data_IF_223939552960
#
_entry.id   IF_223939552960
#
_cell.length_a   1.000
_cell.length_b   1.000
_cell.length_c   1.000
_cell.angle_alpha   90.00
_cell.angle_beta   90.00
_cell.angle_gamma   90.00
#
_symmetry.space_group_name_H-M   'P 1'
#
loop_
_entity.id
_entity.type
_entity.pdbx_description
1 polymer ?
#
# COMPACT_ATOMS: atom_id res chain seq x y z
N UNK A 1 12.08 1.77 -13.67
CA UNK A 1 11.95 4.42 -13.48
C UNK A 1 11.63 4.53 -15.18
N UNK A 2 12.37 4.14 -15.86
CA UNK A 2 11.80 4.09 -17.35
C UNK A 2 10.65 3.71 -17.82
N UNK A 3 10.14 3.05 -17.32
CA UNK A 3 8.28 2.45 -17.82
C UNK A 3 7.48 3.92 -17.23
N UNK A 4 7.61 4.43 -15.93
CA UNK A 4 7.18 5.79 -15.50
C UNK A 4 7.62 6.67 -16.11
N UNK A 5 8.69 6.74 -15.97
CA UNK A 5 8.96 8.43 -16.96
C UNK A 5 8.16 8.91 -18.35
N UNK A 6 8.18 7.66 -19.01
CA UNK A 6 7.61 7.03 -20.14
C UNK A 6 6.34 7.56 -20.42
N UNK A 7 5.77 7.38 -19.24
CA UNK A 7 4.21 8.27 -18.67
C UNK A 7 3.96 9.75 -18.10
N UNK A 8 4.85 10.59 -18.32
CA UNK A 8 5.03 11.40 -18.04
C UNK A 8 5.68 12.11 -16.33
N UNK A 9 6.21 10.92 -15.78
CA UNK A 9 6.14 11.18 -14.50
C UNK A 9 7.71 11.79 -14.34
N UNK A 10 7.05 13.41 -13.66
CA UNK A 10 8.85 13.54 -13.22
C UNK A 10 9.54 12.88 -12.25
N UNK A 11 10.72 12.18 -11.87
CA UNK A 11 11.49 11.83 -10.19
C UNK A 11 11.83 13.13 -9.74
N UNK A 12 11.88 13.47 -8.53
CA UNK A 12 11.43 14.65 -7.74
C UNK A 12 12.52 13.62 -5.92
N UNK A 13 13.25 14.11 -5.40
CA UNK A 13 13.74 13.68 -4.62
C UNK A 13 13.85 14.59 -3.43
N UNK A 14 12.74 13.60 -2.41
CA UNK A 14 12.60 15.04 -1.08
C UNK A 14 13.30 14.90 -0.06
N UNK A 15 13.41 15.49 0.53
CA UNK A 15 14.60 15.67 1.99
C UNK A 15 14.22 14.73 3.15
N UNK A 16 15.31 13.82 3.30
CA UNK A 16 15.14 13.21 4.30
C UNK A 16 15.08 13.90 5.76
N UNK A 17 16.32 14.96 5.83
CA UNK A 17 15.98 15.22 6.75
C UNK A 17 14.82 16.33 7.40
N UNK A 18 13.67 16.11 8.25
CA UNK A 18 12.51 16.55 8.00
C UNK A 18 12.02 16.60 9.53
N UNK A 19 11.05 17.50 9.32
CA UNK A 19 10.26 17.64 10.98
C UNK A 19 9.27 16.53 10.93
N UNK A 20 9.60 16.75 12.14
CA UNK A 20 8.00 15.34 12.33
C UNK A 20 6.72 15.22 11.53
N UNK A 21 6.25 14.15 11.23
CA UNK A 21 4.94 14.13 10.55
C UNK A 21 3.85 13.09 11.11
N UNK A 22 2.57 13.32 11.41
CA UNK A 22 1.92 12.50 11.93
C UNK A 22 1.45 11.12 11.26
N UNK A 23 2.26 9.98 10.52
CA UNK A 23 2.10 9.26 9.95
C UNK A 23 1.70 8.14 10.30
N UNK A 24 1.48 7.69 11.86
CA UNK A 24 1.01 6.64 12.55
C UNK A 24 2.28 5.43 13.57
N UNK A 25 3.10 5.86 12.55
CA UNK A 25 4.32 5.19 13.23
C UNK A 25 5.52 6.36 14.30
N UNK A 26 6.44 5.71 14.72
CA UNK A 26 7.37 6.26 15.62
C UNK A 26 8.03 7.15 14.52
N UNK A 27 8.93 7.83 15.10
CA UNK A 27 10.31 8.34 14.20
C UNK A 27 11.31 8.35 14.93
N UNK A 28 11.94 8.35 13.47
CA UNK A 28 13.73 7.60 14.26
C UNK A 28 13.94 9.09 13.89
N UNK A 29 14.94 9.80 15.64
CA UNK A 29 15.13 10.95 15.44
C UNK A 29 16.42 11.42 15.68
N UNK A 30 17.23 12.14 14.58
CA UNK A 30 18.41 12.81 14.67
C UNK A 30 18.58 14.06 15.15
N UNK A 31 19.75 14.46 16.52
CA UNK A 31 19.59 15.64 17.10
C UNK A 31 20.43 16.60 16.26
N UNK A 32 19.88 17.62 16.04
CA UNK A 32 20.29 18.57 15.54
C UNK A 32 21.68 19.17 16.48
N UNK A 33 23.01 19.17 15.68
CA UNK A 33 24.17 20.21 16.25
C UNK A 33 23.91 21.53 16.50
N UNK A 34 23.08 22.20 15.26
CA UNK A 34 23.57 23.72 15.30
C UNK A 34 22.23 24.17 16.43
N UNK A 35 21.11 23.59 16.89
CA UNK A 35 20.12 23.97 17.53
C UNK A 35 20.03 22.79 18.72
N UNK A 36 20.41 23.25 20.14
CA UNK A 36 20.54 22.34 21.07
C UNK A 36 19.33 21.76 21.64
N UNK A 37 18.82 20.71 22.20
CA UNK A 37 17.60 20.39 22.32
C UNK A 37 16.65 20.25 21.29
N UNK A 38 16.91 20.07 19.85
CA UNK A 38 16.27 19.76 18.64
C UNK A 38 16.70 18.88 18.26
N UNK A 39 15.43 18.13 17.12
CA UNK A 39 15.76 17.18 16.16
C UNK A 39 14.85 17.18 15.29
N UNK A 40 16.11 16.72 13.90
CA UNK A 40 14.92 16.34 13.20
C UNK A 40 14.45 15.09 12.99
N UNK A 41 13.57 15.10 12.16
CA UNK A 41 13.04 13.69 12.19
C UNK A 41 13.20 12.90 10.58
N UNK A 42 13.43 11.25 10.81
CA UNK A 42 13.66 10.79 9.14
C UNK A 42 12.21 10.61 8.90
N UNK A 43 11.60 10.49 7.18
CA UNK A 43 10.61 10.95 7.26
C UNK A 43 10.06 9.15 7.04
N UNK A 44 8.90 9.05 7.53
CA UNK A 44 8.19 7.66 7.80
C UNK A 44 7.78 7.50 5.84
N UNK A 45 7.40 8.73 5.25
CA UNK A 45 6.71 8.89 3.96
C UNK A 45 7.17 10.07 3.47
N UNK A 46 6.84 10.31 2.50
CA UNK A 46 6.97 11.84 1.42
C UNK A 46 5.69 12.42 0.97
N UNK A 47 4.75 12.17 2.01
CA UNK A 47 3.59 12.96 2.01
C UNK A 47 3.46 14.02 1.97
N UNK A 48 4.18 14.49 2.84
CA UNK A 48 3.81 16.49 2.92
C UNK A 48 4.58 16.84 1.69
N UNK A 49 5.55 16.40 0.89
CA UNK A 49 6.80 16.72 0.22
C UNK A 49 5.50 16.81 -1.46
N UNK A 50 5.32 15.76 -1.45
CA UNK A 50 4.41 15.37 -2.70
C UNK A 50 3.25 16.11 -2.60
N UNK A 51 2.75 16.93 -1.75
CA UNK A 51 0.99 17.26 -2.10
C UNK A 51 1.80 18.79 -1.83
N UNK A 52 2.92 19.23 -1.65
CA UNK A 52 3.63 20.32 -1.85
C UNK A 52 4.22 20.47 -3.52
N UNK A 53 4.65 19.64 -4.17
CA UNK A 53 4.77 19.52 -5.33
C UNK A 53 3.77 19.65 -6.32
N UNK A 54 2.31 18.81 -5.78
CA UNK A 54 0.55 18.92 -6.62
C UNK A 54 0.80 20.62 -6.45
N UNK A 55 0.83 20.87 -5.49
CA UNK A 55 0.22 22.68 -5.42
C UNK A 55 1.15 23.50 -6.28
N UNK A 56 2.49 23.01 -6.39
CA UNK A 56 3.13 23.86 -7.43
C UNK A 56 2.89 23.25 -8.44
N UNK A 57 1.81 22.81 -9.07
CA UNK A 57 1.58 22.39 -10.73
C UNK A 57 2.34 21.02 -11.23
N UNK A 58 3.12 20.41 -10.26
CA UNK A 58 3.56 19.07 -10.79
C UNK A 58 2.12 18.04 -11.01
N UNK A 59 1.87 17.77 -12.08
CA UNK A 59 1.00 16.76 -12.28
C UNK A 59 1.24 15.74 -11.64
N UNK A 60 2.55 15.05 -12.06
CA UNK A 60 2.81 13.50 -12.32
C UNK A 60 4.29 13.71 -11.38
N UNK A 61 4.53 13.11 -10.41
CA UNK A 61 5.67 13.18 -9.75
C UNK A 61 5.83 11.19 -9.17
N UNK A 62 6.84 11.12 -8.98
CA UNK A 62 7.24 10.06 -8.80
C UNK A 62 9.01 9.62 -8.01
N UNK A 63 8.85 9.36 -6.88
CA UNK A 63 10.75 8.75 -6.67
C UNK A 63 10.66 7.26 -5.99
N UNK A 64 12.05 6.53 -5.80
CA UNK A 64 11.76 5.62 -4.86
C UNK A 64 12.61 6.24 -3.57
N UNK A 65 11.29 6.81 -2.40
CA UNK A 65 11.50 7.02 -1.47
C UNK A 65 12.15 6.01 -0.36
N UNK A 66 13.51 6.38 0.36
CA UNK A 66 13.73 6.42 1.82
C UNK A 66 12.81 6.33 2.58
N UNK A 67 12.04 5.56 3.73
CA UNK A 67 11.22 5.30 4.42
C UNK A 67 11.57 4.83 5.99
N UNK A 68 11.34 5.31 6.92
CA UNK A 68 11.96 5.37 8.31
C UNK A 68 10.83 5.11 9.24
N UNK A 69 10.50 3.88 9.46
CA UNK A 69 8.85 3.62 10.62
C UNK A 69 9.83 2.63 12.01
N UNK A 70 10.01 3.52 13.45
CA UNK A 70 10.05 2.56 14.23
C UNK A 70 9.12 2.35 14.62
N UNK A 71 8.76 1.07 14.71
CA UNK A 71 7.98 -0.04 14.29
C UNK A 71 8.08 -1.20 14.89
N UNK A 72 7.49 -2.45 15.49
CA UNK A 72 8.15 -3.47 16.08
C UNK A 72 8.35 -4.14 14.57
N UNK A 73 9.78 -4.93 14.41
CA UNK A 73 10.07 -5.59 13.41
C UNK A 73 9.12 -7.08 13.48
N UNK A 74 8.95 -7.24 12.19
CA UNK A 74 8.56 -8.33 11.72
C UNK A 74 9.17 -9.25 10.79
N UNK A 75 9.61 -10.51 11.35
CA UNK A 75 10.81 -11.32 10.55
C UNK A 75 10.75 -11.38 9.00
N UNK A 76 9.08 -11.32 8.62
CA UNK A 76 8.59 -11.01 7.14
C UNK A 76 8.23 -9.93 6.95
N UNK A 77 8.11 -9.01 7.01
CA UNK A 77 7.70 -7.47 6.78
C UNK A 77 7.81 -6.47 7.74
N UNK A 78 8.33 -4.96 7.40
CA UNK A 78 7.75 -3.95 8.31
C UNK A 78 9.29 -3.93 8.87
N UNK A 79 10.53 -4.13 7.92
CA UNK A 79 11.89 -3.50 8.40
C UNK A 79 11.52 -1.92 8.98
N UNK A 80 12.62 -1.56 10.39
CA UNK A 80 12.51 -0.08 10.06
C UNK A 80 12.92 1.13 8.91
N UNK A 81 13.67 0.36 8.26
CA UNK A 81 14.00 1.21 6.81
C UNK A 81 13.74 0.35 5.61
N UNK A 82 13.28 1.03 4.77
CA UNK A 82 12.69 0.08 3.58
C UNK A 82 12.60 1.53 2.70
N UNK A 83 12.23 1.04 1.31
CA UNK A 83 12.03 1.85 -0.01
C UNK A 83 10.49 1.68 -0.87
N UNK A 84 9.80 3.29 -0.85
CA UNK A 84 8.71 2.95 -1.16
C UNK A 84 8.65 3.57 -3.16
N UNK A 85 8.40 2.97 -3.90
CA UNK A 85 7.68 3.67 -4.93
C UNK A 85 6.68 4.38 -4.54
N UNK A 86 6.95 5.25 -4.84
CA UNK A 86 5.95 6.47 -4.11
C UNK A 86 5.63 7.49 -5.72
N UNK A 87 4.32 7.56 -6.02
CA UNK A 87 4.16 8.35 -7.02
C UNK A 87 2.25 8.85 -6.32
N UNK A 88 2.53 10.30 -7.27
CA UNK A 88 1.29 11.03 -7.21
C UNK A 88 0.82 11.58 -8.60
N UNK A 89 -0.56 11.92 -8.59
CA UNK A 89 -1.02 12.37 -10.04
C UNK A 89 -2.20 13.36 -9.69
N UNK A 90 -1.90 14.18 -10.40
CA UNK A 90 -3.19 15.64 -10.04
C UNK A 90 -4.32 15.24 -11.23
N UNK A 91 -5.81 15.68 -10.84
CA UNK A 91 -6.67 15.43 -11.86
C UNK A 91 -6.82 13.82 -12.19
N UNK A 92 -6.86 12.79 -11.29
CA UNK A 92 -6.48 11.78 -11.61
C UNK A 92 -7.74 10.97 -11.37
N UNK A 93 -8.44 9.35 -11.71
CA UNK A 93 -9.40 8.83 -11.28
C UNK A 93 -8.54 7.74 -10.70
N UNK A 94 -9.66 7.28 -9.84
CA UNK A 94 -8.96 5.52 -9.44
C UNK A 94 -8.71 4.75 -10.65
N UNK A 95 -9.34 4.91 -11.71
CA UNK A 95 -8.84 3.85 -13.18
C UNK A 95 -7.74 4.63 -13.90
N UNK A 96 -7.29 5.22 -13.81
CA UNK A 96 -5.82 6.42 -14.03
C UNK A 96 -4.68 6.24 -13.22
N UNK A 97 -5.21 6.02 -11.72
CA UNK A 97 -3.82 5.37 -11.16
C UNK A 97 -4.09 3.79 -11.56
N UNK A 98 -4.55 2.80 -11.78
CA UNK A 98 -4.16 1.73 -11.92
C UNK A 98 -3.81 1.76 -13.04
N UNK A 99 -4.39 2.25 -14.46
CA UNK A 99 -3.72 1.94 -15.68
C UNK A 99 -1.99 1.99 -15.16
N UNK A 100 -1.73 3.15 -14.35
CA UNK A 100 -0.21 3.51 -14.25
C UNK A 100 0.43 2.10 -13.53
N UNK A 101 -0.58 1.59 -12.25
CA UNK A 101 0.13 0.65 -11.29
C UNK A 101 0.64 -0.82 -12.47
N UNK A 102 -0.80 -0.99 -13.21
CA UNK A 102 -0.83 -2.24 -13.63
C UNK A 102 0.70 -2.68 -15.09
N UNK A 103 0.19 -1.20 -15.49
CA UNK A 103 1.71 -1.22 -16.66
C UNK A 103 2.90 -1.03 -15.34
N UNK A 104 3.61 -0.43 -14.62
CA UNK A 104 4.67 -0.77 -14.05
C UNK A 104 4.98 -2.13 -13.31
N UNK A 105 3.92 -2.66 -12.70
CA UNK A 105 3.70 -4.11 -12.08
C UNK A 105 4.21 -5.07 -12.95
N UNK A 106 3.14 -5.15 -14.17
CA UNK A 106 3.45 -5.60 -15.13
C UNK A 106 4.83 -5.92 -15.97
N UNK A 107 5.58 -4.64 -15.80
CA UNK A 107 6.72 -4.96 -16.75
C UNK A 107 7.69 -5.04 -15.26
N UNK A 108 7.42 -4.66 -14.19
CA UNK A 108 8.94 -5.18 -12.96
C UNK A 108 8.30 -7.17 -13.17
N UNK A 109 7.11 -7.39 -12.62
CA UNK A 109 6.92 -9.08 -12.94
C UNK A 109 7.32 -9.92 -14.45
N UNK A 110 7.10 -9.33 -15.30
CA UNK A 110 7.84 -10.03 -16.50
C UNK A 110 9.65 -9.64 -16.89
N UNK A 111 10.31 -8.95 -16.13
CA UNK A 111 11.54 -8.81 -16.16
C UNK A 111 11.87 -9.34 -15.09
N UNK A 112 11.98 -9.73 -13.91
CA UNK A 112 12.31 -10.21 -12.85
C UNK A 112 11.78 -11.38 -11.82
N UNK A 113 10.55 -11.66 -12.60
CA UNK A 113 9.61 -12.71 -12.03
C UNK A 113 10.13 -14.51 -12.37
N UNK A 114 11.50 -14.30 -12.67
CA UNK A 114 12.06 -15.23 -13.46
C UNK A 114 11.11 -16.59 -14.13
N UNK A 115 11.07 -16.07 -15.05
CA UNK A 115 10.20 -16.87 -15.75
C UNK A 115 9.09 -17.70 -15.45
N UNK A 116 8.26 -16.97 -14.11
CA UNK A 116 6.92 -17.07 -13.51
C UNK A 116 6.18 -16.34 -14.55
N UNK A 117 5.26 -17.19 -15.21
CA UNK A 117 3.80 -16.58 -15.49
C UNK A 117 3.20 -15.23 -14.97
N UNK A 118 3.00 -14.31 -15.65
CA UNK A 118 2.49 -13.16 -15.35
C UNK A 118 1.16 -12.74 -16.06
N UNK A 119 0.11 -12.48 -15.27
CA UNK A 119 -1.29 -12.23 -15.54
C UNK A 119 -0.87 -10.72 -16.18
N UNK A 120 -1.64 -10.27 -17.28
CA UNK A 120 -1.55 -9.81 -18.38
C UNK A 120 -2.71 -8.52 -17.39
N UNK A 121 -2.45 -7.38 -17.82
CA UNK A 121 -3.49 -6.29 -17.66
C UNK A 121 -5.07 -6.27 -18.24
N UNK A 122 -6.05 -5.74 -17.69
CA UNK A 122 -6.10 -5.19 -16.48
C UNK A 122 -6.07 -6.71 -15.69
N UNK A 123 -5.51 -6.23 -14.40
CA UNK A 123 -5.75 -7.01 -13.30
C UNK A 123 -7.02 -7.61 -12.66
N UNK A 124 -7.21 -8.83 -12.43
CA UNK A 124 -8.23 -8.88 -11.45
C UNK A 124 -8.20 -7.94 -10.60
N UNK A 125 -10.00 -7.81 -10.47
CA UNK A 125 -10.52 -6.51 -9.30
C UNK A 125 -11.42 -7.67 -8.59
N UNK A 126 -11.33 -8.14 -7.28
CA UNK A 126 -12.29 -8.31 -6.13
C UNK A 126 -12.48 -7.04 -5.29
N UNK A 127 -13.58 -6.67 -5.02
CA UNK A 127 -14.17 -5.94 -4.23
C UNK A 127 -13.77 -6.58 -2.71
N UNK A 128 -13.98 -5.55 -1.94
CA UNK A 128 -13.17 -5.59 -0.43
C UNK A 128 -14.13 -6.88 0.14
N UNK A 129 -15.68 -6.45 -0.04
CA UNK A 129 -16.55 -7.60 0.54
C UNK A 129 -16.47 -8.64 0.60
N UNK A 130 -15.98 -9.03 -0.98
CA UNK A 130 -16.15 -10.16 -1.85
C UNK A 130 -14.78 -10.75 -1.09
N UNK A 131 -13.66 -10.00 -1.01
CA UNK A 131 -12.39 -10.76 -0.94
C UNK A 131 -12.85 -11.14 0.57
N UNK A 132 -13.08 -10.38 1.97
CA UNK A 132 -13.39 -10.81 3.13
C UNK A 132 -14.06 -12.19 2.98
N UNK A 133 -15.32 -12.55 2.38
CA UNK A 133 -16.09 -13.23 1.93
C UNK A 133 -15.44 -14.85 1.53
N UNK A 134 -14.72 -14.07 0.48
CA UNK A 134 -14.21 -15.65 -0.13
C UNK A 134 -13.04 -15.98 0.35
N UNK A 135 -12.29 -15.54 0.93
CA UNK A 135 -10.81 -15.56 1.13
C UNK A 135 -10.58 -15.17 2.65
N UNK A 136 -11.02 -14.50 3.79
CA UNK A 136 -10.97 -14.21 4.90
C UNK A 136 -9.79 -12.83 4.92
N UNK A 137 -9.54 -12.40 3.70
CA UNK A 137 -8.24 -11.37 3.92
C UNK A 137 -8.22 -10.01 2.47
N UNK A 138 -8.07 -9.40 2.54
CA UNK A 138 -7.88 -8.17 1.88
C UNK A 138 -6.84 -8.18 0.89
N UNK A 139 -5.83 -9.65 0.87
CA UNK A 139 -4.69 -9.80 -0.10
C UNK A 139 -4.42 -11.22 -0.40
N UNK A 140 -5.83 -11.82 -0.67
CA UNK A 140 -5.87 -13.48 -1.08
C UNK A 140 -4.72 -13.78 -1.89
N UNK A 141 -4.57 -15.19 -1.51
CA UNK A 141 -3.65 -15.86 -2.41
C UNK A 141 -4.43 -16.35 -3.91
N UNK A 142 -3.99 -16.27 -4.59
CA UNK A 142 -5.79 -16.78 -5.69
C UNK A 142 -5.45 -17.79 -6.29
N UNK A 143 -3.61 -18.28 -5.77
CA UNK A 143 -3.43 -19.96 -6.13
C UNK A 143 -3.89 -20.78 -5.06
N UNK A 144 -4.49 -19.85 -3.93
CA UNK A 144 -5.05 -21.29 -2.74
C UNK A 144 -6.15 -21.76 -3.75
N UNK A 145 -6.57 -22.97 -4.09
CA UNK A 145 -7.95 -23.42 -4.19
C UNK A 145 -9.09 -23.09 -3.14
N UNK A 146 -8.54 -22.84 -2.14
CA UNK A 146 -9.65 -22.66 -0.88
C UNK A 146 -10.50 -21.41 -1.08
N UNK A 147 -12.04 -21.65 -0.82
CA UNK A 147 -12.50 -20.84 -0.98
C UNK A 147 -13.76 -20.85 -0.25
N UNK A 148 -13.99 -19.71 1.03
CA UNK A 148 -14.99 -19.87 2.11
C UNK A 148 -16.02 -19.73 1.50
N UNK A 149 -17.10 -21.16 2.46
CA UNK A 149 -18.79 -21.01 1.83
C UNK A 149 -19.50 -19.96 2.96
N UNK A 150 -20.76 -19.39 2.66
CA UNK A 150 -21.20 -19.20 2.81
C UNK A 150 -22.43 -19.99 3.62
N UNK A 151 -22.78 -20.37 4.68
CA UNK A 151 -23.18 -21.13 5.54
C UNK A 151 -24.32 -21.30 6.20
N UNK A 152 -24.76 -19.86 6.52
CA UNK A 152 -25.64 -18.77 7.47
C UNK A 152 -26.77 -20.00 7.35
N UNK A 153 -27.66 -20.13 6.31
CA UNK A 153 -29.07 -20.79 5.90
C UNK A 153 -28.45 -22.34 6.54
N UNK A 154 -27.38 -22.97 6.99
CA UNK A 154 -27.45 -24.12 7.46
C UNK A 154 -27.75 -24.27 8.95
N UNK A 155 -26.81 -23.09 9.31
CA UNK A 155 -27.15 -22.87 11.09
C UNK A 155 -28.26 -21.90 11.72
N UNK A 156 -29.04 -21.23 10.58
CA UNK A 156 -30.14 -21.11 11.01
C UNK A 156 -30.97 -22.32 11.62
N UNK A 157 -31.20 -22.47 12.86
CA UNK A 157 -32.40 -23.72 13.50
C UNK A 157 -31.60 -24.32 13.85
N UNK A 158 -29.97 -24.98 13.73
CA UNK A 158 -29.19 -25.68 13.73
C UNK A 158 -29.35 -26.34 15.75
N UNK A 159 -30.25 -25.59 15.90
CA UNK A 159 -30.26 -26.29 17.54
C UNK A 159 -28.79 -25.86 18.30
N UNK A 160 -28.02 -25.25 18.01
CA UNK A 160 -26.85 -24.66 18.30
C UNK A 160 -26.53 -23.55 18.88
N UNK A 161 -27.06 -23.31 20.02
CA UNK A 161 -27.20 -21.76 20.43
C UNK A 161 -26.49 -20.43 20.36
N UNK A 162 -25.43 -20.95 20.38
CA UNK A 162 -23.89 -19.67 20.05
C UNK A 162 -24.07 -19.87 18.13
N UNK A 163 -24.90 -20.45 17.23
CA UNK A 163 -24.92 -20.49 15.58
C UNK A 163 -26.16 -19.98 15.29
N UNK A 164 -27.34 -19.94 16.54
CA UNK A 164 -28.28 -19.60 16.38
C UNK A 164 -28.31 -18.33 16.47
N UNK A 165 -27.97 -17.53 17.63
CA UNK A 165 -27.93 -16.10 18.41
C UNK A 165 -27.16 -15.64 17.29
N UNK A 166 -26.00 -16.00 16.76
CA UNK A 166 -25.20 -14.85 15.56
C UNK A 166 -25.87 -14.95 14.42
N UNK A 167 -26.37 -15.68 14.01
CA UNK A 167 -27.58 -15.73 12.57
C UNK A 167 -28.92 -14.98 12.73
N UNK A 168 -29.35 -14.66 13.97
CA UNK A 168 -30.42 -13.67 14.53
C UNK A 168 -29.89 -12.49 14.76
N UNK A 169 -28.67 -12.20 15.11
CA UNK A 169 -28.07 -11.13 15.25
C UNK A 169 -27.92 -10.05 13.35
N UNK A 170 -27.56 -11.04 13.04
CA UNK A 170 -27.72 -10.77 11.11
C UNK A 170 -25.92 -10.99 10.81
N UNK A 171 -25.33 -12.11 11.71
CA UNK A 171 -23.69 -12.36 11.46
C UNK A 171 -23.73 -13.27 9.75
#
# INVERSE_FOLDING_TARGET
QMCIRDRGFTEYQTPILTASSPEGARDFLVPSRINPGKFYALPQAPQQFKQLLMVAGFDKYFQIAPCFRDEDPRADRSPGEFYQLDMEMSFATQEDVFKVIEHAMGGVFNEFGAGKKVDQAPFMRIPFREAMLKYGSDKPDLRNPLIIQEATALFGNSGFGVYDGKVAEGA
#
